data_IF_843571745186
#
_entry.id   IF_843571745186
#
_cell.length_a   1.000
_cell.length_b   1.000
_cell.length_c   1.000
_cell.angle_alpha   90.00
_cell.angle_beta   90.00
_cell.angle_gamma   90.00
#
_symmetry.space_group_name_H-M   'P 1'
#
loop_
_entity.id
_entity.type
_entity.pdbx_description
1 polymer ?
#
# COMPACT_ATOMS: atom_id res chain seq x y z
N UNK A 1 -27.56 -7.14 18.50
CA UNK A 1 -26.33 -6.33 17.18
C UNK A 1 -25.55 -7.29 16.37
N UNK A 2 -25.89 -7.45 15.39
CA UNK A 2 -24.83 -8.44 14.28
C UNK A 2 -23.64 -7.07 14.09
N UNK A 3 -22.50 -7.74 14.53
CA UNK A 3 -21.30 -7.31 14.25
C UNK A 3 -21.07 -7.38 12.80
N UNK A 4 -20.60 -6.36 11.90
CA UNK A 4 -21.26 -6.10 10.60
C UNK A 4 -19.50 -6.40 10.46
N UNK A 5 -19.60 -7.45 9.50
CA UNK A 5 -18.00 -7.76 8.67
C UNK A 5 -17.40 -7.24 7.45
N UNK A 6 -16.82 -6.44 7.70
CA UNK A 6 -15.75 -5.44 6.58
C UNK A 6 -15.25 -6.01 5.46
N UNK A 7 -15.74 -5.87 4.31
CA UNK A 7 -14.54 -6.80 3.22
C UNK A 7 -13.77 -6.00 2.70
N UNK A 8 -12.85 -5.76 2.47
CA UNK A 8 -12.04 -4.82 1.86
C UNK A 8 -12.11 -4.64 0.02
N UNK A 9 -11.03 -4.07 0.20
CA UNK A 9 -10.80 -3.76 -1.73
C UNK A 9 -9.61 -4.94 -2.68
N UNK A 10 -10.55 -4.84 -3.61
CA UNK A 10 -9.48 -5.85 -4.48
C UNK A 10 -7.89 -5.41 -4.78
N UNK A 11 -7.22 -6.15 -5.18
CA UNK A 11 -5.38 -5.94 -5.29
C UNK A 11 -5.80 -5.24 -6.91
N UNK A 12 -5.15 -4.21 -6.60
CA UNK A 12 -4.95 -3.02 -8.05
C UNK A 12 -3.40 -3.42 -8.00
N UNK A 13 -2.65 -3.93 -9.20
CA UNK A 13 -1.62 -3.70 -9.97
C UNK A 13 -1.72 -4.25 -11.63
N UNK A 14 -0.62 -3.57 -11.90
CA UNK A 14 -0.26 -4.56 -13.37
C UNK A 14 0.85 -5.66 -12.86
N UNK A 15 1.08 -6.80 -13.85
CA UNK A 15 1.47 -7.80 -13.81
C UNK A 15 2.93 -7.81 -13.77
N UNK A 16 3.64 -6.39 -14.39
CA UNK A 16 5.03 -5.93 -14.25
C UNK A 16 5.34 -5.04 -12.84
N UNK A 17 4.40 -5.65 -11.79
CA UNK A 17 4.56 -4.72 -9.91
C UNK A 17 5.91 -4.91 -9.82
N UNK A 18 6.61 -4.14 -9.41
CA UNK A 18 8.00 -4.34 -8.63
C UNK A 18 8.03 -3.76 -7.22
N UNK A 19 6.99 -3.20 -6.53
CA UNK A 19 6.93 -2.69 -5.27
C UNK A 19 4.78 -2.70 -4.80
N UNK A 20 5.01 -3.21 -4.00
CA UNK A 20 3.86 -3.56 -3.56
C UNK A 20 3.92 -2.82 -2.45
N UNK A 21 2.86 -1.79 -2.23
CA UNK A 21 2.50 -0.95 -0.90
C UNK A 21 1.61 -1.50 -0.23
N UNK A 22 1.28 -2.03 0.73
CA UNK A 22 -0.13 -2.79 1.80
C UNK A 22 -0.48 -2.06 3.02
N UNK A 23 -1.74 -2.10 2.81
CA UNK A 23 -1.94 -1.34 4.43
C UNK A 23 -2.61 -2.49 5.11
N UNK A 24 -3.23 -2.13 6.15
CA UNK A 24 -4.14 -2.93 6.74
C UNK A 24 -5.49 -3.42 6.48
N UNK A 25 -6.55 -2.86 6.78
CA UNK A 25 -8.04 -3.15 6.22
C UNK A 25 -8.25 -1.43 5.75
N UNK A 26 -8.91 -1.32 4.75
CA UNK A 26 -9.68 -0.09 4.21
C UNK A 26 -10.83 1.06 5.00
N UNK A 27 -10.33 1.66 5.61
CA UNK A 27 -11.64 2.54 6.22
C UNK A 27 -12.72 2.95 5.91
N UNK A 28 -13.68 3.48 6.49
CA UNK A 28 -15.10 3.15 6.00
C UNK A 28 -15.21 4.15 4.80
N UNK A 29 -14.64 5.50 4.99
CA UNK A 29 -14.58 6.07 3.87
C UNK A 29 -14.22 5.86 2.35
N UNK A 30 -13.24 5.06 2.15
CA UNK A 30 -12.44 3.93 1.25
C UNK A 30 -13.50 2.90 0.81
N UNK A 31 -13.84 2.18 1.99
CA UNK A 31 -14.94 0.95 1.30
C UNK A 31 -16.40 1.90 0.62
N UNK A 32 -16.89 2.97 1.25
CA UNK A 32 -18.18 3.59 0.53
C UNK A 32 -17.53 4.21 -0.86
N UNK A 33 -16.29 4.55 -0.68
CA UNK A 33 -16.04 5.02 -2.24
C UNK A 33 -15.54 4.29 -3.29
N UNK A 34 -15.47 3.16 -2.70
CA UNK A 34 -14.40 2.00 -3.25
C UNK A 34 -13.08 2.13 -3.66
N UNK A 35 -12.33 3.61 -3.15
CA UNK A 35 -11.33 3.62 -3.50
C UNK A 35 -10.28 3.77 -2.19
N UNK A 36 -8.84 3.01 -2.83
CA UNK A 36 -7.70 3.04 -2.24
C UNK A 36 -7.63 4.56 -0.80
N UNK A 37 -7.31 4.61 -0.23
CA UNK A 37 -7.00 5.89 1.00
C UNK A 37 -7.82 7.53 0.31
N UNK A 38 -9.21 6.98 0.40
CA UNK A 38 -10.39 7.88 -0.09
C UNK A 38 -10.55 8.92 0.97
N UNK A 39 -10.29 8.57 2.36
CA UNK A 39 -10.49 9.80 3.44
C UNK A 39 -9.55 11.08 3.12
N UNK A 40 -10.29 12.19 3.53
CA UNK A 40 -9.45 13.26 2.39
C UNK A 40 -8.75 14.10 3.45
N UNK A 41 -8.36 13.49 4.89
CA UNK A 41 -7.23 13.83 5.46
C UNK A 41 -6.04 12.62 5.65
N UNK A 42 -6.38 11.24 4.82
CA UNK A 42 -5.17 10.68 4.56
C UNK A 42 -4.18 10.97 3.66
N UNK A 43 -2.71 11.25 4.03
CA UNK A 43 -2.07 11.22 3.70
C UNK A 43 -1.20 10.59 2.23
N UNK A 44 -1.84 9.53 2.11
CA UNK A 44 -0.78 8.36 0.91
C UNK A 44 -0.81 8.86 0.18
N UNK A 45 -2.07 9.38 -0.64
CA UNK A 45 -1.52 9.94 -2.13
C UNK A 45 -0.72 11.26 -2.38
N UNK A 46 -0.65 11.77 -1.11
CA UNK A 46 0.54 12.97 -1.06
C UNK A 46 2.19 12.23 -0.94
N UNK A 47 2.09 11.40 0.18
CA UNK A 47 3.30 10.65 0.89
C UNK A 47 3.68 9.85 -0.59
N UNK A 48 3.12 9.04 -1.27
CA UNK A 48 3.53 8.40 -2.45
C UNK A 48 3.71 8.68 -3.89
N UNK A 49 3.45 10.27 -3.67
CA UNK A 49 3.29 11.06 -4.74
C UNK A 49 4.95 12.17 -4.69
N UNK A 50 5.20 12.15 -3.20
CA UNK A 50 6.69 12.50 -3.14
C UNK A 50 7.65 11.63 -3.07
N UNK A 51 7.49 9.94 -3.30
CA UNK A 51 8.25 9.33 -3.32
C UNK A 51 8.53 8.78 -5.02
N UNK A 52 6.92 9.09 -5.91
CA UNK A 52 7.17 9.03 -7.59
C UNK A 52 7.74 10.71 -8.32
N UNK A 53 7.78 11.23 -7.54
CA UNK A 53 7.95 12.87 -7.91
C UNK A 53 6.92 13.47 -8.72
N UNK A 54 5.47 13.60 -8.24
CA UNK A 54 3.98 13.78 -9.16
C UNK A 54 3.31 14.17 -8.04
N UNK A 55 2.33 15.61 -8.42
CA UNK A 55 1.24 15.59 -7.44
C UNK A 55 0.06 14.53 -7.47
N UNK A 56 0.06 13.26 -7.25
CA UNK A 56 -1.06 12.39 -7.09
C UNK A 56 -2.12 12.99 -6.29
N UNK A 57 -2.09 13.61 -5.35
CA UNK A 57 -2.93 13.96 -4.51
C UNK A 57 -3.94 15.00 -5.36
N UNK A 58 -3.77 15.92 -6.32
CA UNK A 58 -4.51 16.53 -7.06
C UNK A 58 -5.33 15.96 -8.06
N UNK A 59 -4.53 14.95 -8.51
CA UNK A 59 -5.35 14.18 -9.28
C UNK A 59 -6.63 12.99 -9.43
N UNK A 60 -7.55 13.33 -9.97
CA UNK A 60 -8.34 12.22 -10.22
C UNK A 60 -8.05 10.67 -9.75
N UNK A 61 -8.98 9.60 -8.93
CA UNK A 61 -8.40 8.78 -8.54
C UNK A 61 -8.12 8.00 -9.55
N UNK A 62 -9.09 7.58 -10.96
CA UNK A 62 -8.35 6.62 -11.91
C UNK A 62 -7.20 7.01 -12.61
N UNK A 63 -6.78 8.35 -12.32
CA UNK A 63 -5.54 9.14 -12.80
C UNK A 63 -4.35 8.55 -11.96
N UNK A 64 -4.80 8.47 -10.83
CA UNK A 64 -3.72 8.36 -9.64
C UNK A 64 -3.33 6.73 -9.80
N UNK A 65 -4.02 5.62 -10.03
CA UNK A 65 -4.23 4.27 -10.24
C UNK A 65 -3.43 4.15 -11.35
N UNK A 66 -3.57 4.98 -12.61
CA UNK A 66 -2.82 4.89 -14.02
C UNK A 66 -1.06 4.53 -13.60
N UNK A 67 -0.70 6.18 -12.87
CA UNK A 67 0.64 6.69 -12.54
C UNK A 67 0.96 5.67 -11.82
N UNK A 68 0.42 5.49 -10.65
CA UNK A 68 1.22 4.09 -10.06
C UNK A 68 1.33 3.25 -10.74
N UNK A 69 0.61 2.80 -11.60
CA UNK A 69 1.12 1.14 -12.56
C UNK A 69 2.20 1.44 -13.43
N UNK A 70 2.25 2.93 -14.21
CA UNK A 70 3.10 3.54 -14.75
C UNK A 70 4.33 3.64 -14.13
N UNK A 71 4.64 3.44 -12.96
CA UNK A 71 5.84 3.06 -11.71
C UNK A 71 5.92 1.96 -11.31
N UNK A 72 5.32 0.63 -11.85
CA UNK A 72 4.84 -0.57 -10.85
C UNK A 72 4.95 -0.82 -9.48
N UNK A 73 3.78 0.31 -9.50
CA UNK A 73 3.45 0.01 -7.81
C UNK A 73 2.15 -0.30 -7.69
N UNK A 74 2.08 -1.49 -6.99
CA UNK A 74 0.72 -2.52 -6.43
C UNK A 74 0.17 -1.77 -5.63
N UNK A 75 -1.17 -1.88 -5.09
CA UNK A 75 -1.90 -1.35 -3.33
C UNK A 75 -2.45 -2.75 -3.40
N UNK A 76 -2.41 -3.18 -2.11
CA UNK A 76 -3.54 -4.33 -1.22
C UNK A 76 -3.20 -4.09 0.11
N UNK A 77 -3.76 -4.81 0.77
CA UNK A 77 -3.90 -4.38 1.96
C UNK A 77 -3.76 -6.47 2.63
N UNK A 78 -2.76 -6.29 4.04
CA UNK A 78 -2.64 -7.62 4.51
C UNK A 78 -4.33 -8.52 4.87
N UNK A 79 -5.37 -7.46 5.56
CA UNK A 79 -6.57 -8.19 5.49
C UNK A 79 -7.29 -8.20 4.81
N UNK A 80 -8.37 -9.35 4.49
CA UNK A 80 -9.15 -9.48 3.23
C UNK A 80 -10.36 -9.00 3.61
N UNK A 81 -10.88 -9.55 5.08
CA UNK A 81 -12.03 -9.24 5.70
C UNK A 81 -12.03 -9.15 7.02
N UNK A 82 -12.79 -8.47 7.94
CA UNK A 82 -12.69 -8.34 9.52
C UNK A 82 -14.40 -7.66 10.38
N UNK A 83 -14.00 -8.22 11.20
CA UNK A 83 -15.56 -7.38 12.25
C UNK A 83 -14.75 -6.22 12.77
N UNK A 84 -14.88 -4.48 12.41
CA UNK A 84 -14.04 -3.37 12.72
C UNK A 84 -15.35 -2.36 12.79
N UNK A 85 -15.87 -1.83 14.12
CA UNK A 85 -16.48 -0.86 14.41
C UNK A 85 -15.66 0.64 14.25
N UNK A 86 -15.79 1.48 12.90
CA UNK A 86 -15.35 2.67 12.59
C UNK A 86 -14.00 2.62 11.42
N UNK A 87 -12.89 3.02 11.79
CA UNK A 87 -11.58 2.83 10.78
C UNK A 87 -10.71 2.44 11.76
N UNK A 88 -10.06 2.33 12.56
CA UNK A 88 -8.91 2.31 13.92
C UNK A 88 -8.71 1.09 13.71
N UNK A 89 -7.44 0.55 13.16
CA UNK A 89 -6.95 -0.60 12.87
C UNK A 89 -7.32 -1.61 14.40
N UNK A 90 -6.99 -0.93 15.51
CA UNK A 90 -7.38 -1.20 17.14
C UNK A 90 -8.60 -1.73 17.15
N UNK A 91 -9.90 -1.29 16.64
CA UNK A 91 -10.65 -1.93 16.45
C UNK A 91 -11.44 -3.13 15.97
N UNK A 92 -9.67 -3.82 14.89
CA UNK A 92 -9.93 -5.37 14.09
C UNK A 92 -10.21 -6.34 15.25
N UNK A 93 -11.57 -6.78 15.20
CA UNK A 93 -11.50 -8.20 15.35
C UNK A 93 -11.64 -9.13 14.30
N UNK A 94 -11.44 -10.81 14.74
CA UNK A 94 -12.09 -11.72 13.68
C UNK A 94 -11.53 -11.29 12.11
N UNK A 95 -10.09 -11.22 12.32
CA UNK A 95 -9.46 -10.81 10.89
C UNK A 95 -9.59 -12.53 9.74
N UNK A 96 -10.08 -12.01 8.52
CA UNK A 96 -9.21 -12.81 7.42
C UNK A 96 -8.18 -12.26 6.31
N UNK A 97 -7.27 -12.59 6.72
CA UNK A 97 -5.60 -12.49 5.74
C UNK A 97 -5.88 -12.55 4.62
N UNK A 98 -5.57 -11.21 3.68
CA UNK A 98 -5.22 -11.97 2.52
C UNK A 98 -3.85 -12.42 1.78
N UNK A 99 -3.87 -13.48 1.02
CA UNK A 99 -3.19 -14.74 0.54
C UNK A 99 -1.58 -13.53 -0.25
N UNK A 100 -1.25 -12.84 0.77
CA UNK A 100 -0.09 -11.79 0.14
C UNK A 100 1.14 -12.79 -0.32
N UNK A 101 1.72 -13.89 0.63
CA UNK A 101 2.47 -14.41 0.37
C UNK A 101 2.44 -15.17 -1.58
N UNK A 102 1.19 -15.19 -1.55
CA UNK A 102 0.83 -15.34 -3.31
C UNK A 102 1.71 -14.01 -4.50
N UNK A 103 1.62 -12.94 -3.77
CA UNK A 103 2.38 -11.37 -4.15
C UNK A 103 3.78 -12.32 -5.15
N UNK A 104 4.77 -13.05 -4.18
CA UNK A 104 5.76 -13.02 -4.75
C UNK A 104 5.79 -14.13 -5.93
N UNK A 105 5.07 -14.71 -5.87
CA UNK A 105 4.41 -15.93 -6.94
C UNK A 105 4.15 -15.66 -8.39
N UNK A 106 2.65 -14.68 -8.29
CA UNK A 106 2.02 -14.07 -8.83
C UNK A 106 2.32 -12.65 -9.83
N UNK A 107 3.77 -11.95 -9.06
CA UNK A 107 4.37 -11.18 -9.82
C UNK A 107 5.96 -11.21 -9.88
N UNK A 108 6.18 -11.89 -10.32
CA UNK A 108 7.73 -12.31 -10.96
C UNK A 108 8.85 -11.28 -10.72
N UNK A 109 8.46 -9.82 -11.49
CA UNK A 109 9.29 -8.70 -11.36
C UNK A 109 9.32 -8.14 -9.92
N UNK A 110 8.46 -8.21 -8.56
CA UNK A 110 8.25 -8.00 -7.56
C UNK A 110 9.63 -8.25 -7.34
N UNK A 111 10.46 -6.55 -5.99
CA UNK A 111 11.74 -6.71 -5.55
C UNK A 111 11.10 -6.36 -3.97
N UNK A 112 10.14 -5.49 -3.66
CA UNK A 112 9.92 -4.94 -2.33
C UNK A 112 8.23 -4.87 -2.00
N UNK A 113 7.93 -5.42 -0.71
CA UNK A 113 6.59 -4.86 -0.06
C UNK A 113 6.86 -4.04 1.10
N UNK A 114 6.06 -2.87 0.61
CA UNK A 114 6.15 -1.95 1.55
C UNK A 114 5.00 -2.25 2.84
N UNK A 115 5.25 -1.95 4.03
CA UNK A 115 3.76 -1.78 4.68
C UNK A 115 3.70 -0.62 5.34
N UNK A 116 2.37 -0.09 5.33
CA UNK A 116 1.84 1.34 5.19
C UNK A 116 1.51 1.11 7.09
N UNK A 117 1.94 0.93 7.60
CA UNK A 117 1.87 1.51 9.25
C UNK A 117 2.17 0.09 9.87
N UNK A 118 2.47 0.39 11.35
CA UNK A 118 2.73 -1.02 12.09
C UNK A 118 1.99 -2.37 12.24
N UNK A 119 0.71 -2.23 12.32
CA UNK A 119 -0.51 -3.59 12.06
C UNK A 119 -0.38 -4.11 10.91
N UNK A 120 0.02 -3.62 9.64
CA UNK A 120 0.42 -3.95 8.07
C UNK A 120 1.44 -4.67 8.55
N UNK A 121 2.45 -4.07 9.10
CA UNK A 121 3.94 -4.56 9.35
C UNK A 121 4.23 -6.27 9.83
N UNK A 122 3.26 -5.96 11.34
CA UNK A 122 3.46 -7.08 12.07
C UNK A 122 2.35 -8.34 11.13
N UNK A 123 1.43 -8.17 10.65
CA UNK A 123 0.90 -9.04 10.58
C UNK A 123 1.23 -9.56 8.99
N UNK A 124 2.05 -8.71 8.30
CA UNK A 124 2.46 -9.15 6.93
C UNK A 124 3.66 -9.80 7.21
N UNK A 125 4.60 -9.16 8.19
CA UNK A 125 5.90 -10.12 8.05
C UNK A 125 5.89 -11.59 8.79
N UNK A 126 4.77 -11.63 9.05
CA UNK A 126 4.54 -12.79 9.34
C UNK A 126 3.74 -13.98 8.44
N UNK A 127 2.98 -13.44 7.77
CA UNK A 127 2.58 -13.83 6.38
C UNK A 127 3.50 -14.30 5.23
N UNK A 128 4.96 -13.45 5.20
CA UNK A 128 5.75 -13.73 4.22
C UNK A 128 7.62 -14.10 5.43
N UNK A 129 6.94 -14.92 6.28
CA UNK A 129 8.27 -15.25 6.79
C UNK A 129 9.29 -15.75 6.38
N UNK A 130 8.90 -16.62 5.16
CA UNK A 130 9.88 -17.77 4.36
C UNK A 130 10.19 -16.95 2.88
N UNK A 131 9.89 -15.92 2.97
CA UNK A 131 10.20 -15.25 1.80
C UNK A 131 11.75 -14.53 1.50
N UNK A 132 12.30 -15.10 0.47
CA UNK A 132 13.55 -14.57 0.07
C UNK A 132 13.97 -13.98 -0.96
N UNK A 133 14.44 -12.96 -0.88
CA UNK A 133 15.07 -12.46 -2.29
C UNK A 133 13.79 -11.05 -1.97
N UNK A 134 12.73 -10.71 -1.17
CA UNK A 134 11.96 -9.72 -1.57
C UNK A 134 12.25 -8.64 -0.19
N UNK A 135 12.66 -7.50 -0.82
CA UNK A 135 13.01 -6.42 0.64
C UNK A 135 11.87 -5.80 1.12
N UNK A 136 11.67 -6.38 2.70
CA UNK A 136 10.44 -5.61 3.43
C UNK A 136 10.96 -4.41 4.07
N UNK A 137 9.98 -3.42 3.89
CA UNK A 137 10.24 -2.15 4.52
C UNK A 137 8.62 -1.56 5.49
N UNK A 138 9.22 -0.89 6.62
CA UNK A 138 8.42 -0.66 7.60
C UNK A 138 8.04 0.75 7.16
N UNK A 139 6.87 1.97 6.58
CA UNK A 139 6.40 2.61 6.65
C UNK A 139 5.44 3.15 7.57
N UNK A 140 5.58 4.71 8.35
CA UNK A 140 5.25 5.11 9.04
C UNK A 140 3.55 5.54 8.41
N UNK A 141 2.34 4.88 8.89
CA UNK A 141 1.12 5.23 8.81
C UNK A 141 0.51 6.28 7.86
N UNK A 142 0.25 6.26 6.83
CA UNK A 142 -0.56 7.79 6.30
C UNK A 142 -1.60 8.50 7.06
N UNK A 143 -2.25 7.18 7.65
CA UNK A 143 -3.97 7.26 8.66
C UNK A 143 -3.81 8.58 9.34
N UNK A 144 -4.39 9.44 9.49
CA UNK A 144 -4.83 10.45 10.09
C UNK A 144 -4.48 10.08 11.73
N UNK A 145 -4.92 9.07 11.94
CA UNK A 145 -4.60 8.36 13.30
C UNK A 145 -3.19 8.31 13.78
N UNK A 146 -2.29 8.32 13.19
CA UNK A 146 -0.62 8.77 13.32
C UNK A 146 -0.88 9.77 13.28
N UNK A 147 -0.58 10.53 14.21
CA UNK A 147 -0.16 12.32 14.37
C UNK A 147 1.12 12.91 14.24
N UNK A 148 2.21 11.56 13.93
CA UNK A 148 3.44 12.13 13.75
C UNK A 148 3.07 13.57 12.08
N UNK A 149 4.40 14.40 12.51
CA UNK A 149 4.06 15.54 11.27
C UNK A 149 4.35 14.69 9.95
N UNK A 150 4.17 15.19 8.69
CA UNK A 150 3.94 14.60 7.29
C UNK A 150 5.53 14.74 7.02
N UNK A 151 6.10 15.78 7.81
CA UNK A 151 7.53 16.18 6.74
C UNK A 151 8.23 15.02 7.70
N UNK A 152 7.99 14.63 8.66
CA UNK A 152 8.75 13.13 9.08
C UNK A 152 8.59 12.01 7.93
N UNK A 153 7.03 11.88 8.20
CA UNK A 153 6.52 10.80 7.16
C UNK A 153 6.86 10.70 5.61
N UNK A 154 7.18 12.27 4.98
CA UNK A 154 7.92 11.91 3.57
C UNK A 154 9.20 11.81 3.89
N UNK A 155 10.06 12.27 4.79
CA UNK A 155 11.51 11.47 4.81
C UNK A 155 11.49 10.22 5.23
N UNK A 156 10.39 9.63 6.00
CA UNK A 156 10.60 7.90 6.00
C UNK A 156 10.42 7.10 5.01
N UNK A 157 9.57 7.85 4.46
CA UNK A 157 8.78 7.31 3.34
C UNK A 157 9.57 7.22 1.67
N UNK A 158 10.78 8.01 2.13
CA UNK A 158 11.55 8.53 0.88
C UNK A 158 12.87 7.43 0.83
N UNK A 159 12.25 6.46 1.41
CA UNK A 159 13.13 4.71 1.29
C UNK A 159 13.19 4.04 -0.02
N UNK A 160 11.47 4.56 -0.18
CA UNK A 160 11.41 3.77 -1.20
C UNK A 160 11.91 4.42 -2.67
N UNK A 161 12.12 5.60 -2.71
CA UNK A 161 12.83 6.48 -4.06
C UNK A 161 13.60 5.82 -5.13
N UNK A 162 14.58 4.79 -4.47
CA UNK A 162 15.53 3.92 -5.31
C UNK A 162 14.70 2.84 -5.96
N UNK A 163 13.90 2.02 -5.52
CA UNK A 163 12.57 1.15 -5.89
C UNK A 163 12.42 1.65 -7.18
N UNK A 164 11.62 2.88 -7.00
CA UNK A 164 11.14 3.60 -7.97
C UNK A 164 12.17 4.45 -9.46
N UNK A 165 12.90 4.75 -8.76
CA UNK A 165 14.08 5.23 -9.88
C UNK A 165 14.73 4.14 -10.58
N UNK A 166 15.38 2.99 -10.31
CA UNK A 166 15.48 1.78 -11.04
C UNK A 166 15.12 0.99 -12.05
N UNK A 167 13.24 1.09 -11.50
CA UNK A 167 12.67 0.71 -12.56
C UNK A 167 12.74 2.19 -14.00
N UNK A 168 13.12 3.19 -14.12
CA UNK A 168 13.11 3.92 -14.85
C UNK A 168 14.52 3.90 -15.66
N UNK A 169 15.50 3.36 -15.01
CA UNK A 169 16.42 3.09 -16.27
C UNK A 169 16.84 2.12 -16.71
N UNK A 170 16.10 0.53 -16.33
CA UNK A 170 15.88 -0.70 -16.78
C UNK A 170 15.38 -0.19 -18.34
N UNK A 171 14.20 0.59 -18.99
CA UNK A 171 13.85 1.50 -19.85
C UNK A 171 14.78 2.11 -21.02
N UNK A 172 15.58 2.78 -20.20
CA UNK A 172 16.44 3.49 -21.68
C UNK A 172 17.59 2.85 -22.23
N UNK A 173 18.58 1.48 -21.63
CA UNK A 173 19.15 0.76 -21.98
C UNK A 173 18.65 -0.05 -23.17
N UNK A 174 17.74 -0.30 -23.14
CA UNK A 174 16.48 -1.64 -24.37
C UNK A 174 16.67 -0.70 -26.01
N UNK A 175 17.13 0.76 -26.19
CA UNK A 175 17.12 1.33 -27.26
C UNK A 175 18.17 1.51 -28.09
N UNK A 176 19.61 1.00 -27.86
CA UNK A 176 20.39 0.93 -28.52
C UNK A 176 20.68 -0.26 -29.52
#
# INVERSE_FOLDING_TARGET
>A
MTEEVKTGLPLVARPDARLFILGSLPGDASLAARQYYAHPQNQFWRLVGSVVGEDLHSMPYERRLERLAEHRIGLWDVIGSAVRRGSLDQAIRTANHNRIERLIHDFPALEAIAFNGATSAAIGRKLIASATGILLVDLPSSSPANTRPIVEKTAAWAVLKPLVSASNQAEIVADD
#
